data_IF_446696529183
#
_entry.id   IF_446696529183
#
_cell.length_a   1.000
_cell.length_b   1.000
_cell.length_c   1.000
_cell.angle_alpha   90.00
_cell.angle_beta   90.00
_cell.angle_gamma   90.00
#
_symmetry.space_group_name_H-M   'P 1'
#
loop_
_entity.id
_entity.type
_entity.pdbx_description
1 polymer ?
#
# COMPACT_ATOMS: atom_id res chain seq x y z
N UNK A 1 37.20 -23.85 11.61
CA UNK A 1 36.65 -21.88 11.59
C UNK A 1 36.15 -21.36 10.60
N UNK A 2 36.43 -21.71 8.97
CA UNK A 2 35.75 -21.19 8.13
C UNK A 2 34.56 -21.24 7.24
N UNK A 3 34.25 -22.03 7.84
CA UNK A 3 32.73 -23.09 7.22
C UNK A 3 32.01 -22.20 8.27
N UNK A 4 32.16 -22.46 9.59
CA UNK A 4 31.22 -21.39 10.37
C UNK A 4 31.04 -19.91 10.04
N UNK A 5 31.87 -19.85 9.60
CA UNK A 5 31.72 -18.14 9.65
C UNK A 5 31.34 -17.89 8.19
N UNK A 6 31.27 -18.48 6.84
CA UNK A 6 31.10 -18.69 5.57
C UNK A 6 29.27 -19.16 5.89
N UNK A 7 28.90 -19.64 6.72
CA UNK A 7 27.42 -20.05 7.10
C UNK A 7 26.64 -19.07 7.50
N UNK A 8 27.28 -18.18 8.81
CA UNK A 8 27.00 -17.19 9.02
C UNK A 8 26.79 -16.07 7.98
N UNK A 9 28.02 -15.34 6.98
CA UNK A 9 27.77 -14.55 6.49
C UNK A 9 26.66 -15.00 5.62
N UNK A 10 26.15 -16.19 4.68
CA UNK A 10 25.41 -16.34 3.81
C UNK A 10 23.91 -16.10 4.40
N UNK A 11 24.01 -16.46 5.89
CA UNK A 11 22.72 -16.03 6.35
C UNK A 11 22.20 -14.53 7.03
N UNK A 12 23.22 -14.02 7.29
CA UNK A 12 23.04 -12.59 7.17
C UNK A 12 23.06 -11.90 6.01
N UNK A 13 23.42 -12.59 5.18
CA UNK A 13 23.48 -11.73 3.65
C UNK A 13 21.88 -12.01 3.32
N UNK A 14 21.78 -12.85 3.44
CA UNK A 14 19.93 -13.81 2.91
C UNK A 14 18.76 -13.11 3.56
N UNK A 15 18.99 -12.84 4.94
CA UNK A 15 18.13 -12.15 5.96
C UNK A 15 17.99 -10.39 5.29
N UNK A 16 19.34 -10.06 5.34
CA UNK A 16 19.62 -8.38 4.67
C UNK A 16 18.98 -8.45 3.30
N UNK A 17 19.20 -8.93 2.29
CA UNK A 17 18.44 -8.83 1.41
C UNK A 17 17.03 -9.05 1.48
N UNK A 18 16.48 -9.80 2.07
CA UNK A 18 15.09 -9.99 2.90
C UNK A 18 14.56 -8.66 3.05
N UNK A 19 15.18 -8.52 4.18
CA UNK A 19 14.54 -7.10 4.41
C UNK A 19 14.83 -5.93 3.64
N UNK A 20 15.70 -5.85 3.00
CA UNK A 20 16.06 -4.86 1.62
C UNK A 20 14.89 -4.64 0.64
N UNK A 21 14.43 -6.86 0.20
CA UNK A 21 13.44 -6.78 -0.40
C UNK A 21 12.17 -6.55 -0.25
N UNK A 22 11.72 -6.39 1.44
CA UNK A 22 10.47 -5.80 2.24
C UNK A 22 10.31 -4.87 2.15
N UNK A 23 11.31 -3.77 2.42
CA UNK A 23 11.13 -2.73 2.32
C UNK A 23 11.11 -1.73 0.66
N UNK A 24 11.88 -2.40 0.35
CA UNK A 24 11.97 -1.82 -1.09
C UNK A 24 11.22 -2.33 -2.47
N UNK A 25 10.61 -3.35 -2.11
CA UNK A 25 10.11 -4.33 -3.04
C UNK A 25 8.35 -3.82 -3.41
N UNK A 26 8.14 -3.01 -1.93
CA UNK A 26 6.58 -2.06 -2.75
C UNK A 26 6.56 -0.51 -3.46
N UNK A 27 7.63 -0.44 -3.79
CA UNK A 27 8.50 1.30 -4.57
C UNK A 27 8.85 0.32 -5.75
N UNK A 28 10.20 -0.33 -6.01
CA UNK A 28 11.06 -0.58 -6.63
C UNK A 28 10.21 -1.14 -8.51
N UNK A 29 9.36 -2.07 -8.02
CA UNK A 29 8.76 -2.19 -9.29
C UNK A 29 8.00 -1.32 -9.85
N UNK A 30 7.17 -0.77 -9.30
CA UNK A 30 6.77 0.60 -9.85
C UNK A 30 7.10 1.19 -10.39
N UNK A 31 8.57 1.69 -9.40
CA UNK A 31 9.30 2.94 -10.41
C UNK A 31 10.34 2.32 -11.64
N UNK A 32 10.15 0.91 -11.50
CA UNK A 32 11.42 0.53 -12.65
C UNK A 32 10.06 0.44 -14.31
N UNK A 33 9.45 -0.44 -13.68
CA UNK A 33 7.72 -0.30 -14.80
C UNK A 33 7.30 1.00 -15.03
N UNK A 34 7.61 2.08 -14.44
CA UNK A 34 7.17 3.35 -14.57
C UNK A 34 7.81 4.17 -15.56
N UNK A 35 9.11 3.86 -15.14
CA UNK A 35 10.37 4.43 -15.88
C UNK A 35 10.35 3.99 -17.16
N UNK A 36 10.46 2.51 -17.68
CA UNK A 36 10.49 2.59 -18.64
C UNK A 36 8.78 2.35 -20.01
N UNK A 37 7.79 3.00 -19.07
CA UNK A 37 7.20 3.00 -19.76
C UNK A 37 6.86 4.62 -19.84
N UNK A 38 7.66 5.80 -19.15
CA UNK A 38 7.54 6.92 -19.37
C UNK A 38 9.02 6.82 -20.40
N UNK A 39 9.67 6.45 -20.49
CA UNK A 39 10.66 6.01 -21.59
C UNK A 39 9.90 5.41 -23.24
N UNK A 40 9.55 4.45 -23.32
CA UNK A 40 9.08 3.90 -24.72
C UNK A 40 7.35 4.31 -24.55
N UNK A 41 6.58 5.08 -23.68
CA UNK A 41 5.59 5.52 -24.36
C UNK A 41 4.49 4.54 -24.51
N UNK A 42 4.91 3.01 -24.33
CA UNK A 42 4.61 1.82 -25.18
C UNK A 42 3.03 1.65 -23.82
N UNK A 43 1.89 0.93 -24.52
CA UNK A 43 0.58 1.02 -24.44
C UNK A 43 0.91 -0.90 -23.60
N UNK A 44 1.92 -1.38 -23.72
CA UNK A 44 2.34 -2.88 -23.22
C UNK A 44 2.63 -2.29 -21.90
N UNK A 45 3.83 -1.52 -21.61
CA UNK A 45 4.31 -1.05 -20.08
C UNK A 45 3.17 -0.56 -19.74
N UNK A 46 2.69 0.40 -20.12
CA UNK A 46 0.98 0.80 -19.20
C UNK A 46 0.12 0.19 -18.59
N UNK A 47 -0.20 -1.08 -19.85
CA UNK A 47 -1.04 -2.41 -19.30
C UNK A 47 -0.39 -3.28 -18.06
N UNK A 48 0.97 -3.86 -18.30
CA UNK A 48 1.95 -3.99 -17.03
C UNK A 48 1.79 -3.05 -15.61
N UNK A 49 2.14 -1.78 -15.69
CA UNK A 49 1.47 -1.21 -14.70
C UNK A 49 0.71 -1.25 -13.68
N UNK A 50 -0.39 -1.20 -14.48
CA UNK A 50 -1.86 -1.14 -14.35
C UNK A 50 -2.07 -2.63 -13.58
N UNK A 51 -1.54 -3.75 -14.51
CA UNK A 51 -1.80 -5.65 -13.94
C UNK A 51 -1.24 -5.32 -12.30
N UNK A 52 0.14 -4.55 -12.36
CA UNK A 52 1.21 -4.79 -11.04
C UNK A 52 0.62 -4.18 -10.24
N UNK A 53 -0.53 -2.77 -10.42
CA UNK A 53 -0.97 -2.14 -9.14
C UNK A 53 -2.07 -2.69 -8.62
N UNK A 54 -3.31 -3.25 -9.85
CA UNK A 54 -4.23 -4.55 -9.16
C UNK A 54 -3.95 -5.45 -8.24
N UNK A 55 -2.44 -6.25 -8.91
CA UNK A 55 -2.47 -7.33 -8.39
C UNK A 55 -1.83 -7.19 -7.07
N UNK A 56 -1.29 -6.43 -6.79
CA UNK A 56 -0.80 -5.92 -5.47
C UNK A 56 -2.04 -5.64 -4.50
N UNK A 57 -3.27 -4.89 -4.65
CA UNK A 57 -4.35 -4.61 -4.42
C UNK A 57 -5.19 -6.00 -3.88
N UNK A 58 -5.08 -6.77 -4.80
CA UNK A 58 -5.71 -8.08 -5.05
C UNK A 58 -5.17 -9.10 -4.12
N UNK A 59 -3.96 -8.76 -3.93
CA UNK A 59 -3.20 -10.10 -3.35
C UNK A 59 -3.53 -10.70 -1.64
N UNK A 60 -3.17 -8.98 -1.35
CA UNK A 60 -4.00 -8.86 0.04
C UNK A 60 -5.31 -9.55 0.82
N UNK A 61 -5.89 -9.52 -0.50
CA UNK A 61 -7.49 -10.31 -0.27
C UNK A 61 -7.53 -11.62 -0.28
N UNK A 62 -6.55 -12.61 -1.54
CA UNK A 62 -6.70 -14.00 -1.74
C UNK A 62 -5.35 -14.41 -0.78
N UNK A 63 -4.57 -13.89 -0.15
CA UNK A 63 -3.53 -14.19 0.58
C UNK A 63 -4.72 -14.41 2.25
N UNK A 64 -5.39 -14.51 2.45
CA UNK A 64 -6.31 -14.28 3.44
C UNK A 64 -7.15 -15.57 3.49
N UNK A 65 -7.49 -16.41 2.26
CA UNK A 65 -8.02 -17.48 1.79
C UNK A 65 -7.04 -19.01 1.38
N UNK A 66 -5.74 -18.43 1.31
CA UNK A 66 -4.73 -19.34 1.22
C UNK A 66 -4.63 -20.14 2.74
N UNK A 67 -4.31 -19.38 3.64
CA UNK A 67 -4.28 -19.83 5.21
C UNK A 67 -2.96 -20.42 5.68
N UNK A 68 -2.04 -20.20 5.12
CA UNK A 68 -0.67 -20.66 5.18
C UNK A 68 0.16 -19.75 5.86
N UNK A 69 1.11 -20.60 6.89
CA UNK A 69 2.14 -19.85 7.35
C UNK A 69 2.92 -18.80 7.32
N UNK A 70 3.26 -17.87 8.08
CA UNK A 70 4.08 -16.65 7.51
C UNK A 70 5.50 -17.91 6.88
N UNK A 71 5.93 -19.18 7.77
CA UNK A 71 6.90 -19.73 7.17
C UNK A 71 6.89 -20.28 6.13
N UNK A 72 5.95 -20.62 5.09
CA UNK A 72 5.66 -21.32 4.29
C UNK A 72 5.19 -20.18 2.81
N UNK A 73 5.23 -19.17 3.73
CA UNK A 73 4.13 -18.18 2.32
C UNK A 73 5.27 -17.00 2.22
N UNK A 74 6.45 -16.99 3.25
CA UNK A 74 7.57 -15.94 2.60
C UNK A 74 8.38 -16.51 1.64
N UNK A 75 9.10 -17.92 1.45
CA UNK A 75 9.52 -18.55 0.20
C UNK A 75 8.56 -18.62 -1.23
N UNK A 76 7.66 -18.78 -1.18
CA UNK A 76 6.76 -18.60 -2.33
C UNK A 76 6.75 -17.29 -2.44
N UNK A 77 6.47 -16.32 -1.82
CA UNK A 77 6.57 -15.19 -1.70
C UNK A 77 7.53 -14.20 -2.57
N UNK A 78 8.89 -14.95 -2.46
CA UNK A 78 9.90 -14.65 -2.94
C UNK A 78 10.53 -15.70 -4.40
N UNK A 79 9.59 -16.55 -4.54
CA UNK A 79 9.94 -17.22 -5.62
C UNK A 79 9.06 -16.79 -6.67
N UNK A 80 7.70 -15.81 -6.61
CA UNK A 80 6.64 -15.10 -7.34
C UNK A 80 7.32 -13.61 -7.49
N UNK A 81 8.26 -13.22 -6.50
CA UNK A 81 8.61 -11.99 -6.92
C UNK A 81 10.35 -12.43 -8.28
N UNK A 82 10.95 -13.55 -7.65
CA UNK A 82 11.91 -13.51 -8.54
C UNK A 82 11.45 -13.81 -9.90
N UNK A 83 10.41 -14.84 -10.39
CA UNK A 83 9.74 -14.90 -11.64
C UNK A 83 9.05 -14.08 -12.11
N UNK A 84 8.29 -13.02 -11.33
CA UNK A 84 7.92 -11.72 -11.85
C UNK A 84 9.16 -11.08 -12.68
N UNK A 85 10.27 -10.58 -12.22
CA UNK A 85 11.35 -9.93 -12.03
C UNK A 85 11.80 -10.54 -13.28
N UNK A 86 12.34 -11.93 -13.33
CA UNK A 86 12.48 -12.77 -14.64
C UNK A 86 12.34 -12.23 -15.78
N UNK A 87 10.29 -12.04 -15.84
CA UNK A 87 9.56 -12.07 -16.94
C UNK A 87 9.91 -10.79 -17.24
N UNK A 88 10.05 -9.46 -16.61
CA UNK A 88 10.45 -8.09 -17.15
C UNK A 88 11.78 -7.85 -17.69
N UNK A 89 12.47 -8.83 -17.28
CA UNK A 89 13.96 -8.97 -17.79
C UNK A 89 14.46 -9.75 -19.46
N UNK A 90 13.54 -11.09 -19.44
CA UNK A 90 13.36 -11.77 -20.07
C UNK A 90 12.25 -11.18 -21.65
N UNK A 91 11.29 -10.66 -21.11
CA UNK A 91 10.25 -10.57 -22.29
C UNK A 91 9.98 -9.22 -22.42
N UNK A 92 9.43 -8.88 -23.80
CA UNK A 92 8.71 -7.71 -24.12
C UNK A 92 7.26 -7.99 -24.87
N UNK A 93 6.66 -8.98 -24.63
CA UNK A 93 5.68 -9.38 -25.03
C UNK A 93 4.55 -8.95 -23.80
N UNK A 94 3.26 -8.54 -24.00
CA UNK A 94 1.84 -7.98 -23.46
C UNK A 94 1.88 -8.86 -21.99
N UNK A 95 1.68 -10.78 -22.97
CA UNK A 95 0.91 -11.79 -22.46
C UNK A 95 2.02 -11.88 -21.10
N UNK A 96 3.31 -11.76 -21.02
CA UNK A 96 4.21 -12.26 -20.07
C UNK A 96 4.69 -11.66 -19.33
N UNK A 97 4.18 -10.01 -20.01
CA UNK A 97 4.52 -8.97 -19.04
C UNK A 97 3.41 -8.61 -17.76
N UNK A 98 2.16 -9.18 -18.32
CA UNK A 98 1.04 -9.12 -17.25
C UNK A 98 1.14 -10.34 -16.37
N UNK A 99 1.45 -12.02 -17.11
CA UNK A 99 2.00 -12.87 -15.98
C UNK A 99 2.67 -12.24 -15.04
N UNK A 100 4.64 -12.04 -15.38
CA UNK A 100 5.10 -10.95 -14.03
C UNK A 100 4.58 -10.38 -13.57
N UNK A 101 3.53 -9.36 -14.12
CA UNK A 101 3.18 -7.99 -13.10
C UNK A 101 2.05 -8.79 -12.12
N UNK A 102 1.36 -9.97 -12.54
CA UNK A 102 0.88 -10.44 -11.63
C UNK A 102 1.31 -11.07 -10.52
N UNK A 103 2.86 -11.85 -10.70
CA UNK A 103 3.67 -12.16 -9.73
C UNK A 103 4.33 -11.61 -8.82
N UNK A 104 4.47 -10.72 -9.65
CA UNK A 104 5.67 -9.64 -8.73
C UNK A 104 4.67 -8.71 -8.31
N UNK A 105 3.31 -8.30 -8.44
CA UNK A 105 2.55 -7.33 -7.42
C UNK A 105 1.87 -8.20 -6.32
N UNK A 106 1.70 -9.60 -6.76
CA UNK A 106 1.43 -10.54 -5.08
C UNK A 106 3.15 -10.52 -4.40
N UNK A 107 3.74 -10.60 -5.31
CA UNK A 107 5.09 -10.24 -3.99
C UNK A 107 5.40 -9.57 -3.64
N UNK A 108 5.11 -8.16 -3.87
CA UNK A 108 5.49 -6.77 -3.11
C UNK A 108 4.18 -6.83 -2.15
N UNK A 109 2.87 -7.47 -2.35
CA UNK A 109 1.76 -7.20 -1.30
C UNK A 109 1.81 -8.41 -0.37
N UNK A 110 2.65 -9.09 -0.22
CA UNK A 110 2.91 -10.00 0.75
C UNK A 110 4.50 -10.18 1.67
N UNK A 111 5.20 -9.70 0.90
CA UNK A 111 6.33 -10.14 1.45
C UNK A 111 6.83 -8.93 2.85
N UNK A 112 6.04 -7.81 2.42
CA UNK A 112 6.55 -6.93 4.12
C UNK A 112 5.58 -7.56 5.08
N UNK A 113 4.12 -7.57 5.07
CA UNK A 113 3.15 -8.37 5.74
C UNK A 113 3.91 -9.92 6.71
N UNK A 114 4.36 -10.69 6.01
CA UNK A 114 5.07 -11.80 6.30
C UNK A 114 6.46 -11.54 7.32
N UNK A 115 7.40 -11.05 6.22
CA UNK A 115 8.28 -11.09 7.14
C UNK A 115 8.22 -9.71 8.31
N UNK A 116 7.58 -8.82 8.92
CA UNK A 116 6.87 -7.97 9.58
C UNK A 116 6.32 -8.45 11.01
N UNK A 117 5.95 -9.96 10.65
CA UNK A 117 5.49 -10.45 11.55
C UNK A 117 6.28 -11.55 12.33
N UNK A 118 7.23 -11.94 11.57
CA UNK A 118 8.36 -12.87 11.80
C UNK A 118 9.28 -12.03 12.59
N UNK A 119 9.57 -10.74 12.03
CA UNK A 119 10.50 -9.70 12.55
C UNK A 119 9.78 -9.46 14.30
N UNK A 120 8.62 -8.82 14.27
CA UNK A 120 7.84 -8.83 15.90
C UNK A 120 8.38 -10.06 16.30
N UNK A 121 8.36 -11.08 16.28
CA UNK A 121 8.32 -12.18 16.72
C UNK A 121 9.78 -12.42 17.51
N UNK A 122 10.95 -12.53 16.42
CA UNK A 122 12.21 -12.64 16.66
C UNK A 122 12.96 -10.69 17.59
N UNK A 123 11.93 -10.01 17.84
CA UNK A 123 12.45 -8.72 18.29
C UNK A 123 12.50 -9.01 19.52
N UNK A 124 11.85 -9.77 20.29
CA UNK A 124 11.38 -10.14 21.91
C UNK A 124 12.42 -11.03 22.04
N UNK A 125 13.56 -11.32 21.61
CA UNK A 125 14.48 -12.29 21.39
C UNK A 125 15.73 -12.50 20.57
N UNK A 126 16.29 -11.20 20.56
CA UNK A 126 17.50 -10.95 19.40
C UNK A 126 18.08 -9.47 19.07
N UNK A 127 19.26 -9.15 19.44
CA UNK A 127 19.64 -7.81 18.90
C UNK A 127 19.72 -7.38 17.80
N UNK A 128 19.16 -7.66 17.11
CA UNK A 128 19.38 -7.78 15.43
C UNK A 128 19.63 -6.21 14.53
N UNK A 129 21.03 -6.30 14.56
CA UNK A 129 22.10 -5.31 13.69
C UNK A 129 21.92 -5.38 12.46
N UNK A 130 20.71 -4.82 11.33
CA UNK A 130 20.63 -5.16 10.53
C UNK A 130 20.89 -3.62 9.23
N UNK A 131 21.89 -2.89 9.97
CA UNK A 131 21.61 -1.37 8.92
C UNK A 131 23.11 -1.39 7.86
N UNK A 132 23.58 -2.11 8.09
CA UNK A 132 24.88 -1.80 6.62
C UNK A 132 24.65 -2.90 5.73
N UNK A 133 24.59 -3.66 5.82
CA UNK A 133 23.63 -5.05 4.19
C UNK A 133 23.11 -4.08 3.53
N UNK A 134 22.18 -3.40 3.84
CA UNK A 134 21.24 -2.50 3.25
C UNK A 134 21.43 -1.72 2.58
N UNK A 135 22.58 -0.92 3.09
CA UNK A 135 22.77 -0.04 2.55
C UNK A 135 23.80 -0.04 0.82
N UNK A 136 24.45 -0.91 1.06
CA UNK A 136 25.12 -2.05 0.00
C UNK A 136 24.55 -2.46 -0.66
N UNK A 137 23.48 -3.18 -0.88
CA UNK A 137 22.01 -3.59 -1.43
C UNK A 137 21.75 -2.98 -2.44
N UNK A 138 21.18 -1.29 -2.04
CA UNK A 138 20.64 -0.14 -2.63
C UNK A 138 22.03 0.85 -3.12
N UNK A 139 22.78 0.72 -2.91
CA UNK A 139 23.97 1.50 -3.56
C UNK A 139 24.25 0.27 -5.07
N UNK A 140 24.35 -0.79 -4.65
CA UNK A 140 24.56 -1.89 -6.01
C UNK A 140 23.47 -1.49 -6.89
N UNK A 141 22.14 -1.66 -6.63
CA UNK A 141 20.73 -1.33 -7.12
C UNK A 141 21.11 -0.16 -8.41
N UNK A 142 21.01 0.75 -7.64
CA UNK A 142 21.71 2.37 -8.02
C UNK A 142 22.37 2.73 -9.05
N UNK A 143 23.71 1.71 -8.94
CA UNK A 143 24.98 1.59 -9.96
C UNK A 143 24.56 0.84 -10.79
N UNK A 144 23.61 -0.24 -11.04
CA UNK A 144 23.27 -0.89 -12.28
C UNK A 144 22.09 -0.30 -12.71
N UNK A 145 20.94 0.39 -11.91
CA UNK A 145 20.58 1.24 -12.77
C UNK A 145 20.95 2.67 -13.62
N UNK A 146 22.18 2.94 -13.02
CA UNK A 146 23.15 3.55 -13.77
C UNK A 146 23.52 3.49 -15.06
N UNK A 147 23.75 2.09 -14.94
CA UNK A 147 24.85 1.38 -16.58
C UNK A 147 23.34 1.26 -17.12
N UNK A 148 22.22 0.43 -16.83
CA UNK A 148 21.25 0.44 -17.97
C UNK A 148 20.86 1.75 -18.03
N UNK A 149 21.13 2.54 -18.02
CA UNK A 149 20.70 3.96 -18.72
C UNK A 149 21.59 4.20 -19.24
N UNK A 150 22.85 4.52 -19.29
CA UNK A 150 23.76 4.45 -19.63
C UNK A 150 24.17 3.85 -20.99
N UNK A 151 23.79 2.02 -20.60
CA UNK A 151 24.31 1.67 -21.82
C UNK A 151 22.55 1.21 -22.94
N UNK A 152 21.66 2.13 -22.47
CA UNK A 152 20.30 1.75 -23.55
C UNK A 152 19.42 0.44 -23.22
N UNK A 153 19.78 -0.89 -21.83
CA UNK A 153 19.85 -1.92 -21.82
C UNK A 153 18.61 -1.99 -21.50
N UNK A 154 17.42 -1.44 -21.24
CA UNK A 154 15.62 -1.62 -21.01
C UNK A 154 15.64 -1.40 -19.89
N UNK A 155 16.36 -1.30 -18.87
CA UNK A 155 16.45 -2.21 -17.24
C UNK A 155 16.32 -3.51 -17.45
N UNK A 156 17.36 -4.22 -18.31
CA UNK A 156 16.76 -5.76 -18.53
C UNK A 156 18.11 -6.11 -17.32
N UNK A 157 19.43 -5.56 -17.20
CA UNK A 157 20.22 -6.01 -16.01
C UNK A 157 19.53 -5.69 -14.69
N UNK A 158 18.67 -4.39 -14.33
CA UNK A 158 18.30 -4.49 -13.08
C UNK A 158 17.16 -5.28 -12.65
N UNK A 159 16.76 -6.01 -13.58
CA UNK A 159 15.42 -6.41 -13.61
C UNK A 159 16.06 -8.29 -13.29
N UNK A 160 17.35 -8.46 -14.10
CA UNK A 160 18.38 -9.92 -13.91
C UNK A 160 18.40 -9.89 -12.26
N UNK A 161 19.01 -8.89 -11.97
CA UNK A 161 20.21 -8.75 -10.50
C UNK A 161 18.62 -8.91 -9.35
N UNK A 162 17.73 -7.73 -9.99
CA UNK A 162 16.41 -8.28 -8.75
C UNK A 162 16.08 -9.76 -8.15
N UNK A 163 15.53 -10.36 -9.53
CA UNK A 163 15.87 -11.91 -9.79
C UNK A 163 16.69 -12.60 -9.57
N UNK A 164 17.79 -12.40 -8.98
CA UNK A 164 19.08 -13.17 -8.62
C UNK A 164 18.67 -12.64 -6.81
N UNK A 165 18.32 -11.38 -6.29
CA UNK A 165 18.06 -11.08 -4.76
C UNK A 165 17.43 -11.91 -4.31
N UNK A 166 16.10 -11.62 -5.08
CA UNK A 166 14.65 -12.55 -4.61
C UNK A 166 15.33 -14.00 -4.65
N UNK A 167 15.67 -14.71 -5.35
CA UNK A 167 16.17 -16.05 -5.28
C UNK A 167 17.27 -16.13 -4.00
N UNK A 168 18.34 -15.56 -3.98
CA UNK A 168 19.59 -15.13 -2.43
C UNK A 168 18.75 -15.56 -1.67
N UNK A 169 17.30 -14.76 -0.93
CA UNK A 169 16.61 -14.33 0.10
C UNK A 169 15.95 -15.51 0.35
N UNK A 170 15.59 -16.45 -0.32
CA UNK A 170 15.03 -17.77 -0.14
C UNK A 170 16.11 -19.02 0.88
N UNK A 171 17.15 -18.71 0.90
CA UNK A 171 17.64 -19.58 2.29
C UNK A 171 17.60 -18.50 3.52
N UNK A 172 17.25 -17.53 3.70
CA UNK A 172 17.03 -16.61 4.70
C UNK A 172 15.48 -16.77 5.17
N UNK A 173 14.73 -16.85 4.40
CA UNK A 173 13.48 -17.20 4.43
C UNK A 173 12.95 -18.34 5.02
N UNK A 174 13.67 -19.14 4.74
CA UNK A 174 13.31 -20.87 4.65
C UNK A 174 13.78 -20.85 6.58
N UNK A 175 14.98 -20.27 6.93
CA UNK A 175 15.63 -20.41 7.92
C UNK A 175 14.66 -19.26 8.83
N UNK A 176 14.67 -18.62 8.56
CA UNK A 176 13.69 -17.66 9.81
C UNK A 176 12.06 -18.44 9.79
N UNK A 177 12.08 -19.42 8.86
CA UNK A 177 10.82 -20.24 8.77
C UNK A 177 11.16 -21.18 10.04
N UNK A 178 12.04 -21.94 9.57
CA UNK A 178 12.76 -22.51 10.80
C UNK A 178 13.05 -22.45 12.16
N UNK A 179 13.09 -21.22 12.88
CA UNK A 179 13.40 -20.74 13.94
C UNK A 179 11.78 -20.10 14.49
N UNK A 180 10.94 -20.33 13.32
CA UNK A 180 9.91 -19.71 14.06
C UNK A 180 8.85 -21.18 14.20
N UNK A 181 9.13 -22.22 13.34
CA UNK A 181 8.39 -23.24 13.38
C UNK A 181 8.15 -24.19 14.81
N UNK A 182 9.49 -23.97 15.57
CA UNK A 182 9.62 -24.13 17.30
C UNK A 182 8.83 -23.42 17.84
N UNK A 183 7.95 -22.67 17.80
CA UNK A 183 7.15 -21.90 18.14
C UNK A 183 5.85 -21.92 17.87
N UNK A 184 5.52 -22.72 16.67
CA UNK A 184 4.59 -22.96 16.36
C UNK A 184 4.01 -24.73 16.48
N UNK A 185 4.88 -25.86 17.03
CA UNK A 185 4.95 -27.20 17.60
C UNK A 185 3.33 -27.58 17.90
N UNK A 186 3.05 -26.34 18.76
CA UNK A 186 1.41 -26.39 19.67
C UNK A 186 0.52 -25.96 18.97
N UNK A 187 0.28 -25.50 17.25
CA UNK A 187 -0.80 -25.37 16.87
C UNK A 187 -1.37 -26.20 15.96
N UNK A 188 -2.95 -26.33 16.28
CA UNK A 188 -3.17 -27.42 15.44
C UNK A 188 -3.26 -26.78 13.94
N UNK A 189 -2.91 -27.29 12.79
CA UNK A 189 -2.71 -27.00 11.02
C UNK A 189 -4.26 -27.22 10.98
N UNK A 190 -4.88 -26.06 11.05
CA UNK A 190 -6.36 -26.35 10.35
C UNK A 190 -6.36 -25.89 9.12
N UNK A 191 -5.80 -26.63 8.07
CA UNK A 191 -5.74 -26.30 6.25
C UNK A 191 -7.08 -26.09 6.76
N UNK A 192 -8.10 -24.94 6.48
CA UNK A 192 -9.05 -24.13 5.85
C UNK A 192 -9.23 -24.85 4.40
N UNK A 193 -10.24 -25.36 4.13
CA UNK A 193 -10.39 -25.87 2.39
C UNK A 193 -11.28 -24.55 1.91
N UNK A 194 -10.59 -24.44 0.80
CA UNK A 194 -11.77 -23.13 -0.36
C UNK A 194 -12.76 -23.01 -0.60
N UNK A 195 -13.60 -22.67 0.54
CA UNK A 195 -14.63 -22.86 1.06
C UNK A 195 -15.86 -22.06 -0.41
N UNK A 196 -15.36 -20.73 -0.24
CA UNK A 196 -16.01 -19.95 -1.04
C UNK A 196 -14.99 -19.24 -2.25
N UNK A 197 -15.32 -20.47 -3.33
CA UNK A 197 -15.21 -19.97 -4.80
C UNK A 197 -15.87 -18.37 -5.29
N UNK A 198 -17.01 -18.80 -4.98
CA UNK A 198 -17.71 -17.24 -4.89
C UNK A 198 -17.30 -15.81 -4.75
N UNK A 199 -16.52 -15.84 -3.44
CA UNK A 199 -15.78 -14.40 -2.76
C UNK A 199 -14.67 -14.64 -4.01
N UNK A 200 -13.96 -15.61 -4.44
CA UNK A 200 -13.15 -15.20 -5.46
C UNK A 200 -13.40 -14.62 -6.31
N UNK A 201 -14.42 -15.09 -7.30
CA UNK A 201 -14.97 -14.58 -8.57
C UNK A 201 -15.62 -13.29 -8.28
N UNK A 202 -16.27 -12.86 -6.98
CA UNK A 202 -16.90 -11.35 -7.14
C UNK A 202 -15.20 -10.74 -6.88
N UNK A 203 -14.48 -10.97 -5.77
CA UNK A 203 -12.94 -10.18 -5.77
C UNK A 203 -12.28 -9.91 -7.03
N UNK A 204 -12.54 -10.88 -8.27
CA UNK A 204 -12.10 -10.70 -9.33
C UNK A 204 -13.05 -9.84 -9.83
N UNK A 205 -14.18 -9.39 -10.25
CA UNK A 205 -14.97 -8.64 -10.48
C UNK A 205 -14.87 -7.31 -9.82
N UNK A 206 -14.88 -6.92 -8.62
CA UNK A 206 -14.26 -5.97 -7.72
C UNK A 206 -13.20 -5.00 -8.30
N UNK A 207 -12.11 -5.87 -8.43
CA UNK A 207 -10.33 -5.55 -8.66
C UNK A 207 -10.28 -5.50 -10.33
N UNK A 208 -11.36 -6.05 -11.11
CA UNK A 208 -11.41 -5.19 -12.40
C UNK A 208 -11.78 -4.19 -13.08
N UNK A 209 -13.11 -4.00 -11.94
CA UNK A 209 -13.52 -2.73 -12.13
C UNK A 209 -12.47 -1.51 -11.86
N UNK A 210 -11.42 -2.12 -10.74
CA UNK A 210 -10.46 -0.98 -10.09
C UNK A 210 -9.83 -0.49 -11.56
N UNK A 211 -8.98 -1.96 -11.95
CA UNK A 211 -8.12 -2.15 -13.23
C UNK A 211 -8.39 -0.99 -14.39
N UNK A 212 -10.00 -1.48 -14.58
CA UNK A 212 -10.65 -0.19 -15.91
C UNK A 212 -10.68 1.25 -15.47
N UNK A 213 -11.06 1.50 -13.86
CA UNK A 213 -10.62 2.58 -13.67
C UNK A 213 -9.57 3.58 -13.41
N UNK A 214 -7.99 2.45 -12.92
CA UNK A 214 -6.85 3.06 -13.27
C UNK A 214 -6.73 3.07 -14.60
N UNK A 215 -7.03 2.58 -15.42
CA UNK A 215 -6.65 2.82 -16.67
C UNK A 215 -7.22 3.92 -17.43
N UNK A 216 -8.69 4.17 -16.70
CA UNK A 216 -8.82 5.40 -17.59
C UNK A 216 -8.70 6.74 -16.79
N UNK A 217 -7.63 6.74 -16.23
CA UNK A 217 -6.52 7.60 -15.25
C UNK A 217 -5.29 8.02 -16.16
N UNK A 218 -5.19 7.42 -17.45
CA UNK A 218 -3.85 7.54 -17.55
C UNK A 218 -3.64 7.18 -18.90
N UNK A 219 -4.91 6.55 -19.83
CA UNK A 219 -5.22 6.59 -21.00
C UNK A 219 -6.93 7.51 -21.40
N UNK A 220 -6.70 7.72 -22.83
CA UNK A 220 -7.53 8.77 -23.06
C UNK A 220 -8.64 7.47 -23.36
N UNK A 221 -9.48 6.96 -22.53
CA UNK A 221 -10.62 6.03 -23.19
C UNK A 221 -12.14 7.01 -23.03
N UNK A 222 -12.65 7.10 -23.75
CA UNK A 222 -13.91 7.56 -23.52
C UNK A 222 -15.31 6.59 -23.54
N UNK A 223 -15.11 6.60 -21.84
CA UNK A 223 -15.71 5.30 -21.78
C UNK A 223 -17.26 6.25 -21.50
N UNK A 224 -19.04 6.06 -21.56
CA UNK A 224 -19.88 6.98 -21.30
C UNK A 224 -19.87 6.67 -19.62
N UNK A 225 -20.47 8.28 -19.38
CA UNK A 225 -20.29 8.31 -17.51
C UNK A 225 -21.54 7.24 -16.83
N UNK A 226 -22.04 7.13 -17.34
CA UNK A 226 -23.34 5.49 -17.08
C UNK A 226 -22.62 4.21 -17.19
N UNK A 227 -22.01 3.91 -17.91
CA UNK A 227 -21.00 2.50 -17.77
C UNK A 227 -19.85 2.74 -16.50
N UNK A 228 -19.58 3.76 -16.54
CA UNK A 228 -18.19 4.20 -15.37
C UNK A 228 -18.77 4.40 -13.90
N UNK A 229 -19.82 4.94 -13.75
CA UNK A 229 -20.43 5.07 -12.84
C UNK A 229 -21.47 3.63 -12.37
N UNK A 230 -21.53 2.87 -12.84
CA UNK A 230 -22.31 1.61 -12.96
C UNK A 230 -21.23 0.37 -12.60
N UNK A 231 -19.70 0.53 -13.31
CA UNK A 231 -18.95 -0.21 -12.75
C UNK A 231 -18.01 0.37 -11.65
N UNK A 232 -18.09 1.33 -10.65
CA UNK A 232 -17.88 1.97 -9.55
C UNK A 232 -19.08 1.10 -8.82
N UNK A 233 -20.75 1.31 -8.79
CA UNK A 233 -21.35 1.04 -8.25
C UNK A 233 -21.02 -0.66 -8.20
N UNK A 234 -20.73 -1.49 -9.13
CA UNK A 234 -20.70 -2.66 -8.65
C UNK A 234 -19.76 -3.30 -8.14
N UNK A 235 -18.52 -2.36 -8.25
CA UNK A 235 -17.47 -2.53 -7.25
C UNK A 235 -17.51 -2.18 -5.85
N UNK A 236 -18.22 -1.61 -5.78
CA UNK A 236 -18.78 -0.72 -4.03
C UNK A 236 -19.98 -1.64 -3.47
N UNK A 237 -20.29 -2.02 -4.57
CA UNK A 237 -21.29 -3.77 -4.00
C UNK A 237 -20.58 -4.65 -3.48
N UNK A 238 -19.77 -4.97 -4.57
CA UNK A 238 -18.98 -6.42 -4.56
C UNK A 238 -17.62 -6.02 -2.97
N UNK A 239 -17.43 -4.88 -2.99
CA UNK A 239 -16.51 -4.85 -1.46
C UNK A 239 -17.58 -4.76 -0.62
N UNK A 240 -18.52 -4.19 -0.60
CA UNK A 240 -19.46 -3.96 0.71
C UNK A 240 -19.91 -5.48 1.51
N UNK A 241 -20.23 -6.08 0.22
CA UNK A 241 -20.58 -7.79 0.91
C UNK A 241 -19.24 -8.17 1.13
N UNK A 242 -18.20 -8.01 0.48
CA UNK A 242 -16.85 -8.69 1.05
C UNK A 242 -16.41 -8.26 2.97
N UNK A 243 -16.88 -6.96 3.28
CA UNK A 243 -16.59 -6.59 4.07
C UNK A 243 -17.66 -6.78 4.69
N UNK A 244 -19.17 -7.12 4.74
CA UNK A 244 -20.06 -7.63 5.46
C UNK A 244 -20.01 -9.49 5.60
N UNK A 245 -18.99 -9.65 5.00
CA UNK A 245 -18.83 -11.00 5.48
C UNK A 245 -17.63 -11.69 6.40
N UNK A 246 -16.79 -10.76 6.45
CA UNK A 246 -15.86 -10.73 7.05
C UNK A 246 -15.79 -9.26 8.45
N UNK A 247 -17.25 -9.51 8.57
CA UNK A 247 -17.96 -8.42 9.99
C UNK A 247 -17.19 -9.08 11.51
N UNK A 248 -17.06 -10.18 11.53
CA UNK A 248 -16.41 -10.91 12.98
C UNK A 248 -15.24 -10.93 12.89
N UNK A 249 -14.22 -10.72 11.27
CA UNK A 249 -13.29 -10.21 11.77
C UNK A 249 -12.23 -8.87 12.53
N UNK A 250 -11.49 -8.92 13.35
CA UNK A 250 -11.50 -7.67 14.26
C UNK A 250 -12.30 -6.29 14.11
N UNK A 251 -13.20 -7.00 14.86
CA UNK A 251 -14.56 -6.08 15.38
C UNK A 251 -13.96 -4.70 15.68
N UNK A 252 -13.18 -4.90 16.66
CA UNK A 252 -13.05 -3.39 17.07
C UNK A 252 -12.03 -2.39 16.83
N UNK A 253 -11.25 -3.28 15.21
CA UNK A 253 -10.28 -2.27 14.88
C UNK A 253 -10.65 -2.06 13.58
N UNK A 254 -11.57 -2.55 13.11
CA UNK A 254 -12.35 -2.96 11.73
C UNK A 254 -12.39 -1.00 10.93
N UNK A 255 -13.12 -0.58 12.23
CA UNK A 255 -13.20 1.05 11.83
C UNK A 255 -12.27 1.75 11.60
N UNK A 256 -11.23 1.77 12.43
CA UNK A 256 -9.70 2.56 12.77
C UNK A 256 -9.03 2.29 11.41
N UNK A 257 -8.57 0.55 11.02
CA UNK A 257 -8.31 0.42 9.36
C UNK A 257 -9.07 0.84 8.50
N UNK A 258 -9.92 0.92 8.75
CA UNK A 258 -10.25 1.87 7.15
C UNK A 258 -10.58 2.99 6.96
N UNK A 259 -10.61 3.83 8.25
CA UNK A 259 -10.41 4.73 8.29
C UNK A 259 -9.28 5.55 7.94
N UNK A 260 -7.82 4.57 8.15
CA UNK A 260 -6.69 4.91 8.00
C UNK A 260 -6.63 4.50 6.51
N UNK A 261 -6.92 3.99 6.12
CA UNK A 261 -7.31 3.28 4.60
C UNK A 261 -7.32 4.60 4.04
N UNK A 262 -8.71 4.67 3.95
CA UNK A 262 -9.23 5.59 3.58
C UNK A 262 -8.54 7.41 3.43
N UNK A 263 -7.65 7.68 4.57
CA UNK A 263 -6.89 8.90 5.06
C UNK A 263 -6.04 8.85 4.25
N UNK A 264 -4.81 7.37 4.17
CA UNK A 264 -3.95 7.30 3.04
C UNK A 264 -4.14 7.71 1.39
N UNK A 265 -5.23 7.29 1.43
CA UNK A 265 -5.42 7.73 -0.31
C UNK A 265 -6.45 9.17 -0.36
N UNK A 266 -7.07 9.52 0.76
CA UNK A 266 -7.25 10.81 0.67
C UNK A 266 -5.90 11.97 0.04
N UNK A 267 -4.90 11.81 1.41
CA UNK A 267 -3.54 12.89 0.93
C UNK A 267 -2.94 12.14 -0.04
N UNK A 268 -2.83 10.41 -0.22
CA UNK A 268 -1.76 10.68 -1.20
C UNK A 268 -2.18 10.31 -2.67
N UNK A 269 -3.26 10.26 -2.91
CA UNK A 269 -4.09 10.11 -4.31
C UNK A 269 -5.15 11.44 -4.61
N UNK A 270 -6.03 11.88 -3.67
CA UNK A 270 -6.62 12.99 -4.18
C UNK A 270 -5.62 14.39 -3.89
N UNK A 271 -5.09 14.73 -2.91
CA UNK A 271 -4.75 15.96 -2.34
C UNK A 271 -3.40 15.71 -3.01
N UNK A 272 -2.67 14.65 -3.56
CA UNK A 272 -1.92 14.81 -4.65
C UNK A 272 -2.06 15.48 -5.83
N UNK A 273 -3.36 15.29 -6.41
CA UNK A 273 -3.94 15.84 -7.65
C UNK A 273 -4.28 16.78 -7.09
N UNK A 274 -4.83 17.47 -6.09
CA UNK A 274 -5.73 18.85 -5.84
C UNK A 274 -4.45 20.04 -5.47
N UNK A 275 -3.53 19.15 -5.08
CA UNK A 275 -2.27 20.49 -4.81
C UNK A 275 -1.70 20.76 -5.78
N UNK A 276 -2.21 20.28 -6.94
CA UNK A 276 -1.52 21.63 -8.58
C UNK A 276 -2.63 22.76 -8.78
N UNK A 277 -3.72 22.94 -8.15
CA UNK A 277 -4.30 24.21 -7.68
C UNK A 277 -3.77 25.27 -7.31
N UNK A 278 -2.84 24.57 -6.26
CA UNK A 278 -2.74 26.01 -5.39
C UNK A 278 -0.67 25.79 -5.66
N UNK A 279 -0.03 24.82 -6.04
CA UNK A 279 1.53 24.99 -6.30
C UNK A 279 1.45 24.44 -7.72
N UNK A 280 0.74 24.01 -8.69
CA UNK A 280 1.58 23.68 -9.77
C UNK A 280 1.83 22.30 -9.55
N UNK A 281 2.49 21.97 -10.80
CA UNK A 281 3.62 20.87 -10.68
C UNK A 281 3.99 19.98 -9.73
N UNK A 282 4.24 21.34 -8.84
CA UNK A 282 5.32 21.45 -7.22
C UNK A 282 4.36 20.85 -6.56
N UNK A 283 3.02 20.88 -6.58
CA UNK A 283 1.73 20.75 -5.15
C UNK A 283 2.00 18.93 -4.75
N UNK A 284 2.62 18.06 -6.03
CA UNK A 284 2.30 16.49 -5.84
C UNK A 284 3.19 16.29 -5.00
N UNK A 285 4.49 16.82 -5.05
CA UNK A 285 5.93 16.94 -4.31
C UNK A 285 5.67 17.26 -2.96
N UNK A 286 5.02 18.20 -2.84
CA UNK A 286 4.71 19.35 -1.38
C UNK A 286 3.69 17.86 -0.66
N UNK A 287 2.76 17.98 -1.11
CA UNK A 287 1.83 16.57 -0.75
C UNK A 287 2.60 14.96 0.31
N UNK A 288 3.61 14.62 -1.15
CA UNK A 288 4.32 13.66 -0.54
C UNK A 288 5.60 13.69 0.57
N UNK A 289 6.10 14.95 0.71
CA UNK A 289 6.94 15.34 1.51
C UNK A 289 6.64 15.50 2.83
N UNK A 290 5.15 16.01 2.92
CA UNK A 290 4.29 16.14 4.16
C UNK A 290 3.59 15.31 4.62
N UNK A 291 3.66 14.15 3.78
CA UNK A 291 3.18 12.91 3.96
C UNK A 291 4.48 12.00 5.06
N UNK A 292 5.38 12.23 4.14
CA UNK A 292 6.74 11.59 4.54
C UNK A 292 6.81 12.08 6.58
N UNK A 293 7.13 13.39 6.37
CA UNK A 293 7.34 14.35 7.34
C UNK A 293 6.13 13.64 8.80
N UNK A 294 4.76 13.61 8.19
CA UNK A 294 4.03 13.45 9.17
C UNK A 294 3.73 11.80 9.63
N UNK A 295 4.14 11.00 8.81
CA UNK A 295 4.26 9.91 8.93
C UNK A 295 5.38 9.12 9.99
N UNK A 296 6.56 9.67 9.59
CA UNK A 296 7.74 9.63 10.42
C UNK A 296 7.68 10.22 11.70
N UNK A 297 7.30 11.34 11.76
CA UNK A 297 7.48 12.38 12.94
C UNK A 297 6.39 12.17 13.94
N UNK A 298 5.08 11.54 13.45
CA UNK A 298 3.85 11.45 14.15
C UNK A 298 4.22 10.72 15.09
N UNK A 299 4.35 9.09 15.96
CA UNK A 299 4.63 9.18 17.15
C UNK A 299 5.56 10.31 17.82
N UNK A 300 6.51 10.28 17.70
CA UNK A 300 7.17 10.91 18.67
C UNK A 300 7.00 12.32 19.07
N UNK A 301 6.55 13.44 17.55
CA UNK A 301 5.69 14.47 17.96
C UNK A 301 4.22 14.43 19.27
N UNK A 302 3.45 13.87 18.90
CA UNK A 302 2.26 13.66 20.18
C UNK A 302 3.04 13.09 21.38
N UNK A 303 4.25 12.09 21.23
CA UNK A 303 4.32 11.75 23.08
C UNK A 303 5.06 12.77 23.40
N UNK A 304 5.98 13.49 22.57
CA UNK A 304 6.39 14.93 23.62
C UNK A 304 5.65 15.96 23.66
N UNK A 305 4.92 16.16 22.74
CA UNK A 305 3.71 16.88 23.32
C UNK A 305 2.47 16.39 24.57
N UNK A 306 2.21 15.36 24.31
CA UNK A 306 1.45 14.56 25.55
C UNK A 306 3.12 14.73 27.25
N UNK A 307 3.93 14.95 26.83
CA UNK A 307 4.77 14.51 28.12
C UNK A 307 4.68 12.88 28.52
N UNK A 308 4.51 12.04 27.37
CA UNK A 308 4.86 10.33 27.58
C UNK A 308 3.20 9.58 27.70
N UNK A 309 2.38 10.38 28.07
CA UNK A 309 1.04 10.30 28.58
C UNK A 309 0.35 9.48 27.38
N UNK A 310 0.02 8.37 26.89
CA UNK A 310 -0.64 7.52 26.13
C UNK A 310 -1.78 8.51 25.81
N UNK A 311 -3.07 8.57 26.96
CA UNK A 311 -4.17 8.58 26.90
C UNK A 311 -4.46 10.15 26.04
N UNK A 312 -3.07 10.79 26.62
CA UNK A 312 -3.30 12.66 26.19
C UNK A 312 -3.13 12.43 24.61
N UNK A 313 -1.77 11.69 24.22
CA UNK A 313 -1.13 11.57 23.26
C UNK A 313 -2.27 11.12 22.13
N UNK A 314 -3.09 10.11 22.46
CA UNK A 314 -4.23 9.86 21.32
C UNK A 314 -5.49 10.82 21.25
N UNK A 315 -5.90 11.40 22.39
CA UNK A 315 -6.51 12.30 22.26
C UNK A 315 -6.14 13.63 21.17
N UNK A 316 -4.93 13.99 21.89
CA UNK A 316 -4.18 15.63 20.65
C UNK A 316 -4.26 15.00 19.61
N UNK A 317 -3.76 13.28 19.13
CA UNK A 317 -3.69 12.79 17.56
C UNK A 317 -4.74 13.20 16.90
N UNK A 318 -5.85 12.72 17.64
CA UNK A 318 -7.34 12.89 17.34
C UNK A 318 -7.91 14.23 16.94
N UNK A 319 -7.58 15.42 17.49
CA UNK A 319 -7.98 16.40 17.81
C UNK A 319 -7.08 16.81 16.71
N UNK A 320 -5.75 16.90 16.42
CA UNK A 320 -5.18 17.26 14.97
C UNK A 320 -5.72 16.78 13.85
N UNK A 321 -6.48 15.62 14.24
CA UNK A 321 -7.30 14.97 12.85
C UNK A 321 -8.27 15.30 12.33
N UNK A 322 -9.00 16.40 13.42
CA UNK A 322 -10.34 17.08 13.25
C UNK A 322 -10.13 18.45 12.96
N UNK A 323 -8.84 18.85 13.53
CA UNK A 323 -8.64 20.25 13.30
C UNK A 323 -7.82 19.98 11.84
N UNK A 324 -7.42 19.13 11.01
CA UNK A 324 -6.91 19.16 9.83
C UNK A 324 -8.01 19.02 8.54
N UNK A 325 -8.88 18.25 9.50
CA UNK A 325 -9.64 18.34 8.09
C UNK A 325 -10.69 19.54 7.90
N UNK A 326 -10.62 20.25 9.66
CA UNK A 326 -11.28 21.74 8.97
C UNK A 326 -10.83 22.91 8.77
N UNK A 327 -9.88 22.66 8.42
CA UNK A 327 -8.37 23.11 7.85
C UNK A 327 -8.40 23.51 6.54
N UNK A 328 -8.38 22.21 6.09
CA UNK A 328 -8.88 21.99 4.41
C UNK A 328 -10.20 22.45 3.91
N UNK A 329 -11.29 22.78 4.64
CA UNK A 329 -12.25 23.46 3.79
C UNK A 329 -12.11 24.80 3.66
N UNK A 330 -10.73 25.39 4.21
CA UNK A 330 -10.44 26.68 3.94
C UNK A 330 -9.93 26.79 2.74
N UNK A 331 -10.17 27.68 1.45
CA UNK A 331 -9.53 27.57 0.38
C UNK A 331 -8.19 28.08 0.49
N UNK A 332 -6.81 27.95 1.30
CA UNK A 332 -5.93 29.21 1.56
C UNK A 332 -4.78 28.15 2.15
N UNK A 333 -3.16 28.58 0.87
CA UNK A 333 -2.60 27.95 0.64
C UNK A 333 -1.54 26.87 2.29
N UNK A 334 -1.84 28.51 3.12
CA UNK A 334 -0.95 27.86 4.73
C UNK A 334 -2.60 27.23 5.13
N UNK A 335 -3.30 26.99 5.22
CA UNK A 335 -4.22 26.18 5.92
C UNK A 335 -3.78 25.01 5.05
N UNK A 336 -4.26 24.71 3.84
CA UNK A 336 -4.18 23.31 3.32
C UNK A 336 -2.71 22.28 3.76
N UNK A 337 -1.52 23.27 3.60
CA UNK A 337 0.02 22.89 4.08
C UNK A 337 -0.34 22.31 5.71
N UNK A 338 -0.89 22.92 6.70
CA UNK A 338 -0.70 22.84 7.93
C UNK A 338 -1.78 21.82 8.20
N UNK A 339 -3.05 21.69 7.34
CA UNK A 339 -4.05 20.80 7.69
C UNK A 339 -3.58 19.06 7.11
N UNK A 340 -2.82 19.08 5.80
CA UNK A 340 -2.23 18.11 5.66
C UNK A 340 -1.11 17.52 6.00
N UNK A 341 -0.55 18.28 6.79
CA UNK A 341 0.80 17.98 7.95
C UNK A 341 0.11 17.11 9.39
N UNK A 342 -1.37 18.23 9.94
CA UNK A 342 -2.06 17.30 10.93
C UNK A 342 -2.93 16.10 10.76
N UNK A 343 -3.47 15.69 9.40
CA UNK A 343 -3.69 14.76 9.09
C UNK A 343 -2.22 13.65 9.01
N UNK A 344 -1.09 13.70 8.54
CA UNK A 344 -0.71 13.26 8.31
C UNK A 344 0.55 12.64 9.41
N UNK A 345 0.84 13.60 10.58
CA UNK A 345 1.05 12.90 11.80
C UNK A 345 -0.12 12.42 12.51
N UNK A 346 -1.41 12.25 12.24
CA UNK A 346 -2.16 11.42 12.86
C UNK A 346 -1.99 10.13 12.51
N UNK A 347 -1.75 9.67 10.93
CA UNK A 347 -1.50 8.42 10.47
C UNK A 347 -0.40 8.16 10.95
N UNK A 348 1.00 8.76 11.36
CA UNK A 348 2.40 8.06 11.54
C UNK A 348 1.87 7.83 13.53
N UNK A 349 1.38 8.70 13.89
CA UNK A 349 1.01 8.26 15.44
C UNK A 349 0.40 6.88 15.36
N UNK A 350 -0.85 7.00 14.57
CA UNK A 350 -1.89 5.51 14.55
C UNK A 350 -1.11 4.72 13.93
N UNK A 351 0.17 4.50 13.13
CA UNK A 351 0.35 3.38 12.53
C UNK A 351 1.33 2.19 13.32
N UNK A 352 2.47 2.63 14.35
CA UNK A 352 2.94 2.13 15.16
C UNK A 352 2.63 1.76 16.46
N UNK A 353 1.02 2.45 16.79
CA UNK A 353 -0.20 2.22 17.69
C UNK A 353 -1.02 0.84 17.75
N UNK A 354 -1.50 0.77 16.20
CA UNK A 354 -2.14 -0.44 15.47
C UNK A 354 -1.29 -1.42 15.55
N UNK A 355 0.16 -1.56 15.19
CA UNK A 355 0.60 -2.22 15.20
C UNK A 355 0.75 -2.86 17.15
N UNK A 356 1.60 -2.22 17.69
CA UNK A 356 1.06 -2.81 19.49
C UNK A 356 0.12 -3.66 19.84
N UNK A 357 -1.23 -2.38 19.61
CA UNK A 357 -2.40 -3.18 19.91
C UNK A 357 -3.03 -4.24 19.33
N UNK A 358 -2.93 -4.63 18.11
CA UNK A 358 -3.05 -6.00 17.48
C UNK A 358 -2.13 -7.01 17.78
N UNK A 359 -1.50 -6.62 17.62
CA UNK A 359 0.21 -7.71 18.54
C UNK A 359 -0.23 -8.11 19.48
N UNK A 360 -0.27 -7.39 20.84
CA UNK A 360 -0.85 -7.63 22.31
C UNK A 360 -1.89 -8.10 22.43
N UNK A 361 -3.24 -8.24 21.73
CA UNK A 361 -4.27 -8.73 21.53
C UNK A 361 -4.06 -10.52 21.91
N UNK A 362 -4.75 -10.44 23.11
CA UNK A 362 -4.62 -12.52 23.46
C UNK A 362 -5.51 -12.98 22.51
N UNK A 363 -6.08 -12.29 21.88
CA UNK A 363 -7.83 -13.00 21.25
C UNK A 363 -7.34 -13.08 20.24
N UNK A 364 -5.79 -12.43 19.47
CA UNK A 364 -6.19 -12.34 17.82
C UNK A 364 -4.91 -13.73 17.22
N UNK A 365 -5.21 -14.37 16.33
CA UNK A 365 -3.91 -15.03 15.74
C UNK A 365 -2.84 -13.59 14.96
N UNK A 366 -1.89 -14.00 15.62
CA UNK A 366 -0.75 -13.17 15.54
C UNK A 366 0.23 -12.95 14.45
N UNK A 367 -0.60 -14.30 13.55
CA UNK A 367 0.46 -14.41 12.15
C UNK A 367 -1.04 -13.67 11.15
N UNK A 368 -2.28 -13.57 11.25
CA UNK A 368 -2.48 -12.93 10.67
C UNK A 368 -3.49 -11.85 11.08
N UNK A 369 -3.16 -11.08 12.20
CA UNK A 369 -3.19 -9.68 12.48
C UNK A 369 -2.26 -8.82 11.91
N UNK A 370 -1.47 -8.72 11.24
CA UNK A 370 -0.95 -8.04 10.06
C UNK A 370 -1.88 -8.24 8.89
N UNK A 371 -1.85 -9.23 8.33
CA UNK A 371 -2.70 -9.09 7.10
C UNK A 371 -4.14 -8.88 7.33
N UNK A 372 -4.73 -9.04 8.25
CA UNK A 372 -5.90 -8.51 8.19
C UNK A 372 -5.72 -6.80 8.99
N UNK A 373 -4.73 -6.19 9.32
CA UNK A 373 -4.59 -4.86 9.43
C UNK A 373 -4.01 -3.98 7.88
N UNK A 374 -3.75 -5.29 6.82
CA UNK A 374 -3.10 -4.33 5.35
C UNK A 374 -4.54 -4.72 4.56
N UNK A 375 -5.35 -5.77 5.12
CA UNK A 375 -6.35 -6.15 4.38
C UNK A 375 -7.42 -4.81 4.13
N UNK A 376 -7.92 -4.48 5.77
CA UNK A 376 -8.65 -3.75 5.84
C UNK A 376 -8.08 -2.04 5.97
N UNK A 377 -7.09 -1.50 5.67
CA UNK A 377 -6.51 -0.60 5.53
C UNK A 377 -6.48 -0.51 3.76
N UNK A 378 -6.11 -1.54 3.20
CA UNK A 378 -6.39 -1.71 1.51
C UNK A 378 -7.62 -1.48 0.99
N UNK A 379 -8.67 -2.13 1.89
CA UNK A 379 -10.48 -1.58 2.14
C UNK A 379 -10.44 -0.15 1.40
N UNK A 380 -10.16 0.28 3.28
CA UNK A 380 -10.49 1.62 3.09
C UNK A 380 -9.77 2.80 2.10
N UNK A 381 -8.82 2.43 2.05
CA UNK A 381 -8.47 2.68 0.46
C UNK A 381 -8.98 2.72 -0.82
N UNK A 382 -9.35 1.76 -1.07
CA UNK A 382 -10.46 1.37 -2.41
C UNK A 382 -11.62 1.81 -2.09
N UNK A 383 -11.95 2.12 -1.01
CA UNK A 383 -13.14 2.60 -0.93
C UNK A 383 -13.11 4.26 -1.08
N UNK A 384 -12.13 4.31 -0.67
CA UNK A 384 -11.61 6.40 -0.77
C UNK A 384 -11.30 6.25 -2.21
N UNK A 385 -10.71 5.39 -3.03
CA UNK A 385 -10.90 6.01 -4.55
C UNK A 385 -11.54 5.86 -5.06
N UNK A 386 -13.20 4.40 -4.61
CA UNK A 386 -14.41 4.71 -5.59
C UNK A 386 -15.04 5.60 -5.26
N UNK A 387 -14.83 6.43 -3.95
CA UNK A 387 -15.78 7.74 -3.75
C UNK A 387 -15.16 9.12 -4.37
N UNK A 388 -13.87 9.23 -4.53
CA UNK A 388 -13.11 9.84 -5.04
C UNK A 388 -13.34 9.95 -6.60
N UNK A 389 -13.20 8.28 -7.07
CA UNK A 389 -13.90 8.79 -8.88
C UNK A 389 -15.60 8.95 -9.52
N UNK A 390 -15.97 8.33 -8.12
CA UNK A 390 -17.61 8.42 -8.34
C UNK A 390 -18.04 9.90 -8.19
N UNK A 391 -17.69 11.08 -7.52
CA UNK A 391 -17.78 12.25 -7.57
C UNK A 391 -16.99 12.71 -8.77
N UNK A 392 -16.19 12.51 -9.67
CA UNK A 392 -15.54 12.66 -10.73
C UNK A 392 -16.14 12.42 -11.83
N UNK A 393 -16.63 11.44 -11.96
CA UNK A 393 -17.55 10.99 -12.75
C UNK A 393 -18.59 11.95 -12.80
N UNK A 394 -18.95 11.89 -11.70
CA UNK A 394 -20.49 12.93 -11.23
C UNK A 394 -20.70 14.26 -11.74
N UNK A 395 -19.33 15.11 -11.71
CA UNK A 395 -18.63 16.25 -11.63
C UNK A 395 -18.55 16.20 -13.50
N UNK A 396 -17.54 15.77 -14.21
CA UNK A 396 -17.98 14.95 -15.51
C UNK A 396 -18.66 15.22 -16.01
N UNK A 397 -20.02 14.44 -15.57
CA UNK A 397 -21.19 14.41 -16.52
C UNK A 397 -21.82 16.21 -16.30
N UNK A 398 -21.72 15.88 -15.21
CA UNK A 398 -22.77 17.57 -15.55
C UNK A 398 -22.20 18.61 -15.79
N UNK A 399 -20.71 18.61 -15.92
CA UNK A 399 -19.70 20.07 -16.60
C UNK A 399 -19.44 19.68 -18.34
N UNK A 400 -19.96 18.12 -18.80
CA UNK A 400 -19.85 18.03 -19.75
C UNK A 400 -18.18 17.84 -20.47
N UNK A 401 -16.93 17.79 -18.98
CA UNK A 401 -15.91 17.69 -19.80
C UNK A 401 -15.50 16.06 -19.47
N UNK A 402 -14.13 15.80 -20.20
CA UNK A 402 -13.75 14.64 -20.24
C UNK A 402 -13.16 13.95 -18.49
N UNK A 403 -13.47 13.07 -18.15
CA UNK A 403 -13.02 12.60 -17.27
C UNK A 403 -11.04 12.53 -16.88
N UNK A 404 -10.69 12.18 -17.95
CA UNK A 404 -9.32 12.76 -17.95
C UNK A 404 -8.65 14.30 -17.88
N UNK A 405 -9.49 14.78 -18.25
CA UNK A 405 -8.95 16.21 -17.76
C UNK A 405 -9.08 16.83 -16.15
N UNK A 406 -9.57 16.00 -15.70
CA UNK A 406 -9.65 16.13 -13.84
C UNK A 406 -8.85 15.59 -13.41
N UNK A 407 -8.05 14.31 -13.72
CA UNK A 407 -7.09 13.60 -13.70
C UNK A 407 -5.42 14.53 -13.85
N UNK A 408 -5.80 15.30 -15.14
CA UNK A 408 -4.57 15.94 -15.58
C UNK A 408 -4.72 17.78 -16.30
N UNK A 409 -5.12 17.82 -14.81
CA UNK A 409 -5.43 19.97 -15.05
C UNK A 409 -4.14 20.56 -16.07
N UNK A 410 -4.48 20.90 -16.92
CA UNK A 410 -3.44 21.99 -18.04
C UNK A 410 -3.75 23.53 -16.96
N UNK A 411 -4.69 23.84 -16.60
CA UNK A 411 -4.81 25.25 -16.00
C UNK A 411 -5.83 25.43 -14.98
N UNK A 412 -5.21 26.08 -13.69
CA UNK A 412 -5.74 26.27 -12.40
C UNK A 412 -7.32 27.01 -12.56
N UNK A 413 -7.85 27.10 -13.78
CA UNK A 413 -8.95 28.02 -13.71
C UNK A 413 -10.11 27.32 -13.53
N UNK A 414 -10.42 25.86 -13.21
CA UNK A 414 -11.22 25.37 -12.66
C UNK A 414 -11.15 25.20 -11.13
N UNK A 415 -10.47 25.90 -10.26
CA UNK A 415 -10.27 25.84 -8.87
C UNK A 415 -11.42 25.70 -8.28
N UNK A 416 -11.96 26.72 -7.66
CA UNK A 416 -13.78 26.30 -7.13
C UNK A 416 -14.77 25.38 -7.45
N UNK A 417 -14.82 24.90 -9.13
CA UNK A 417 -15.46 23.98 -9.43
C UNK A 417 -14.36 22.83 -9.03
N UNK A 418 -13.04 22.33 -8.72
CA UNK A 418 -12.87 21.25 -7.78
C UNK A 418 -13.16 21.18 -6.68
N UNK A 419 -12.91 22.51 -6.01
CA UNK A 419 -12.83 22.44 -4.49
C UNK A 419 -14.33 22.33 -3.98
N UNK A 420 -15.40 22.83 -4.65
CA UNK A 420 -17.07 22.55 -4.22
C UNK A 420 -17.02 21.25 -4.31
N UNK A 421 -16.93 21.16 -5.51
CA UNK A 421 -17.59 19.57 -6.19
C UNK A 421 -16.95 18.70 -6.02
N UNK A 422 -15.55 18.85 -5.98
CA UNK A 422 -14.98 17.76 -5.06
C UNK A 422 -14.01 17.12 -3.65
N UNK A 423 -13.17 18.49 -3.39
CA UNK A 423 -12.57 19.02 -2.26
C UNK A 423 -13.12 18.54 -1.22
N UNK A 424 -14.12 19.36 -1.39
CA UNK A 424 -15.37 19.99 0.26
C UNK A 424 -15.64 18.67 0.10
N UNK A 425 -16.71 18.01 -0.62
CA UNK A 425 -17.41 16.56 -0.06
C UNK A 425 -16.65 15.42 0.44
N UNK A 426 -15.19 15.14 -0.02
CA UNK A 426 -14.37 14.33 -0.13
C UNK A 426 -13.94 14.33 1.17
N UNK A 427 -13.38 15.86 1.81
CA UNK A 427 -13.27 16.31 3.26
C UNK A 427 -14.13 15.72 4.42
N UNK A 428 -15.55 16.03 3.83
CA UNK A 428 -16.69 16.01 4.38
C UNK A 428 -16.76 14.41 5.06
N UNK A 429 -16.83 13.48 4.05
CA UNK A 429 -16.88 12.07 4.07
C UNK A 429 -15.48 11.95 4.78
N UNK A 430 -14.37 12.02 4.35
CA UNK A 430 -13.25 11.73 4.91
C UNK A 430 -13.42 12.12 6.63
N UNK A 431 -13.93 13.45 6.96
CA UNK A 431 -14.24 14.02 8.53
C UNK A 431 -15.41 12.97 9.06
N UNK A 432 -16.32 12.64 8.56
CA UNK A 432 -17.71 11.55 8.86
C UNK A 432 -16.95 10.21 9.65
N UNK A 433 -16.03 9.77 8.19
CA UNK A 433 -15.31 8.10 9.02
C UNK A 433 -14.71 8.61 9.88
N UNK A 434 -13.71 9.49 9.79
CA UNK A 434 -12.62 9.95 11.09
C UNK A 434 -13.35 9.95 12.88
N UNK A 435 -14.39 10.77 12.82
CA UNK A 435 -15.36 11.22 13.76
C UNK A 435 -16.17 9.58 13.68
N UNK A 436 -16.58 8.76 12.77
CA UNK A 436 -17.16 7.40 13.40
C UNK A 436 -16.16 6.56 14.13
N UNK A 437 -15.11 6.68 13.51
CA UNK A 437 -13.89 5.94 14.05
C UNK A 437 -13.25 6.39 15.39
N UNK A 438 -13.22 7.53 15.97
CA UNK A 438 -13.03 8.09 17.38
C UNK A 438 -14.25 7.55 18.13
N UNK A 439 -15.62 7.67 17.55
CA UNK A 439 -16.80 7.01 18.95
C UNK A 439 -16.34 5.98 19.03
N UNK A 440 -15.74 4.51 18.29
CA UNK A 440 -15.62 3.13 18.26
C UNK A 440 -14.30 2.86 18.69
N UNK A 441 -13.37 3.82 18.63
CA UNK A 441 -12.29 3.45 19.23
C UNK A 441 -12.07 2.58 20.57
N UNK A 442 -11.56 1.29 20.50
CA UNK A 442 -11.84 0.82 22.01
C UNK A 442 -11.08 1.58 23.19
N UNK A 443 -11.31 2.08 24.29
CA UNK A 443 -10.94 2.54 25.21
C UNK A 443 -10.26 1.64 26.33
N UNK A 444 -9.74 0.49 25.45
CA UNK A 444 -9.16 -0.16 26.13
C UNK A 444 -7.27 0.16 26.28
N UNK A 445 -7.32 1.08 27.21
CA UNK A 445 -5.65 1.52 27.97
C UNK A 445 -6.03 1.86 29.59
#
# INVERSE_FOLDING_TARGET
>A
MTVARFRQTGIDFSIGTLNFLANVGIMLPYILILLRYQQTQSTTFLIALVAFYISRAASIFYTKRLNLNSTTYLPVTLILGALGSLLFALSSSVGWLIIGSLLWGYSAATIWPYFLTIKLHLTHTTSFKMKRLYWLVFALLGIMLAIDLSLGLSYTLTFSVLALLYLGAIPGGVLLGNFVNDFYQHRSHKIHRLHHIWRWLLSLIGFAGIAVLTTLRKAHLNLPSWVTLTIIAIALIVFSIELYSDRHVLPDYKMRLLNRGFLISFVLLFNSFFAYFYWGSIGMYLVFGLYLLGFEAGYAVFQVLAKHQMALAQRLSQGSLIVGHLLLLIPWRLSYLVALLLITLYIGYDNPTINTTLYEATDIDHDLAIVHKYRFSTYGGLLGQLTMFGLLVAVSAIMAQPLLAFFSPTNADHFWLYNVALNWPLILISLGISLGNIRHEPQHI
#
